data_IF_867927301740
#
_entry.id   IF_867927301740
#
_cell.length_a   1.000
_cell.length_b   1.000
_cell.length_c   1.000
_cell.angle_alpha   90.00
_cell.angle_beta   90.00
_cell.angle_gamma   90.00
#
_symmetry.space_group_name_H-M   'P 1'
#
loop_
_entity.id
_entity.type
_entity.pdbx_description
1 polymer ?
#
# COMPACT_ATOMS: atom_id res chain seq x y z
N UNK A 1 -1.10 18.62 5.89
CA UNK A 1 -0.54 17.92 4.77
C UNK A 1 -1.94 18.27 3.55
N UNK A 2 -1.61 18.64 2.59
CA UNK A 2 -2.78 18.88 1.56
C UNK A 2 -3.02 17.55 1.18
N UNK A 3 -4.44 17.41 0.61
CA UNK A 3 -4.76 16.32 0.09
C UNK A 3 -3.79 15.88 -1.67
N UNK A 4 -2.81 16.47 -2.17
CA UNK A 4 -2.32 16.65 -3.12
C UNK A 4 -1.06 15.70 -2.89
N UNK A 5 -0.25 16.29 -1.26
CA UNK A 5 0.53 15.68 -0.77
C UNK A 5 0.42 13.80 -0.49
N UNK A 6 -0.74 13.66 0.46
CA UNK A 6 -1.51 12.46 0.27
C UNK A 6 -1.49 11.59 -0.63
N UNK A 7 -1.95 12.29 -1.89
CA UNK A 7 -2.03 11.46 -3.43
C UNK A 7 -0.54 11.20 -3.42
N UNK A 8 0.49 12.18 -4.01
CA UNK A 8 1.84 11.43 -4.30
C UNK A 8 1.92 10.33 -3.36
N UNK A 9 1.56 10.47 -1.46
CA UNK A 9 2.21 8.91 -1.01
C UNK A 9 1.71 8.14 -1.41
N UNK A 10 0.41 8.03 -1.45
CA UNK A 10 -0.70 6.64 -2.07
C UNK A 10 -0.17 6.59 -3.65
N UNK A 11 0.61 7.28 -4.47
CA UNK A 11 0.87 6.79 -6.15
C UNK A 11 2.43 6.52 -6.04
N UNK A 12 2.91 7.09 -4.76
CA UNK A 12 4.23 5.87 -4.57
C UNK A 12 4.16 4.75 -4.13
N UNK A 13 3.42 4.09 -3.21
CA UNK A 13 3.08 2.68 -3.19
C UNK A 13 2.69 1.89 -3.96
N UNK A 14 1.76 2.97 -4.67
CA UNK A 14 0.96 1.85 -6.10
C UNK A 14 2.07 1.47 -6.81
N UNK A 15 3.17 2.03 -7.29
CA UNK A 15 4.58 2.04 -7.80
C UNK A 15 5.33 0.94 -7.00
N UNK A 16 5.14 0.96 -5.76
CA UNK A 16 6.18 -0.24 -5.20
C UNK A 16 5.60 -0.90 -5.14
N UNK A 17 4.12 -1.46 -4.66
CA UNK A 17 3.32 -2.63 -4.68
C UNK A 17 3.65 -3.01 -6.20
N UNK A 18 3.55 -2.70 -7.41
CA UNK A 18 3.27 -2.87 -8.59
C UNK A 18 4.90 -3.33 -9.11
N UNK A 19 6.03 -3.03 -8.39
CA UNK A 19 6.91 -3.14 -8.19
C UNK A 19 7.98 -5.06 -7.63
N UNK A 20 7.16 -4.76 -6.55
CA UNK A 20 7.31 -6.02 -5.40
C UNK A 20 6.55 -6.91 -6.13
N UNK A 21 4.95 -6.67 -6.55
CA UNK A 21 4.44 -7.95 -7.13
C UNK A 21 5.18 -8.75 -8.37
N UNK A 22 5.92 -7.25 -9.17
CA UNK A 22 6.51 -7.92 -10.49
C UNK A 22 7.99 -9.08 -10.47
N UNK A 23 8.47 -8.47 -9.55
CA UNK A 23 9.53 -9.37 -8.82
C UNK A 23 9.32 -10.51 -8.19
N UNK A 24 8.28 -10.29 -7.34
CA UNK A 24 7.45 -12.01 -6.55
C UNK A 24 6.65 -13.28 -7.84
N UNK A 25 6.12 -12.67 -9.04
CA UNK A 25 5.74 -13.23 -9.85
C UNK A 25 6.98 -13.92 -10.62
N UNK A 26 7.91 -12.86 -10.76
CA UNK A 26 9.34 -13.28 -11.48
C UNK A 26 10.07 -14.81 -10.99
N UNK A 27 10.01 -14.46 -9.33
CA UNK A 27 10.41 -15.87 -8.54
C UNK A 27 9.46 -16.82 -8.75
N UNK A 28 8.15 -16.87 -8.83
CA UNK A 28 7.72 -17.77 -8.68
C UNK A 28 7.52 -18.29 -9.95
N UNK A 29 7.61 -18.19 -11.12
CA UNK A 29 7.90 -18.61 -12.64
C UNK A 29 8.99 -19.39 -12.47
N UNK A 30 10.14 -19.28 -12.06
CA UNK A 30 11.59 -19.42 -11.82
C UNK A 30 11.46 -21.14 -10.23
N UNK A 31 10.32 -21.60 -10.20
CA UNK A 31 10.13 -22.84 -9.75
C UNK A 31 9.53 -23.84 -10.64
N UNK A 32 9.13 -23.35 -11.64
CA UNK A 32 8.54 -24.83 -12.65
C UNK A 32 9.43 -25.46 -12.91
N UNK A 33 10.59 -24.88 -13.60
CA UNK A 33 11.31 -25.60 -14.21
C UNK A 33 12.59 -26.24 -13.88
N UNK A 34 12.40 -26.49 -12.37
CA UNK A 34 13.22 -27.32 -11.82
C UNK A 34 12.85 -27.42 -10.64
N UNK A 35 12.49 -28.32 -10.35
CA UNK A 35 12.35 -29.32 -8.25
C UNK A 35 13.57 -29.87 -8.15
N UNK A 36 14.32 -29.50 -6.95
CA UNK A 36 15.02 -29.77 -5.95
C UNK A 36 14.00 -31.47 -5.79
N UNK A 37 14.95 -32.52 -5.25
CA UNK A 37 14.70 -33.52 -4.44
C UNK A 37 14.03 -33.59 -3.41
N UNK A 38 12.60 -33.72 -3.12
CA UNK A 38 12.28 -32.87 -1.79
C UNK A 38 12.85 -33.19 -0.42
N UNK A 39 14.10 -34.35 -0.43
CA UNK A 39 14.93 -34.77 0.26
C UNK A 39 15.76 -33.42 0.65
N UNK A 40 16.24 -32.60 -0.40
CA UNK A 40 17.34 -31.75 -0.01
C UNK A 40 16.68 -30.28 0.49
N UNK A 41 15.24 -30.44 0.43
CA UNK A 41 14.73 -29.32 0.91
C UNK A 41 13.44 -29.67 2.59
N UNK A 42 13.94 -31.06 2.66
CA UNK A 42 12.62 -31.97 3.97
C UNK A 42 14.32 -32.55 4.72
N UNK A 43 15.13 -32.75 4.81
CA UNK A 43 16.21 -33.72 5.50
C UNK A 43 16.55 -32.25 6.35
N UNK A 44 16.44 -31.21 6.61
CA UNK A 44 17.15 -30.31 7.45
C UNK A 44 15.80 -29.02 7.61
N UNK A 45 15.69 -28.54 8.60
CA UNK A 45 15.11 -27.80 9.39
C UNK A 45 15.34 -26.06 8.74
N UNK A 46 16.19 -26.19 7.34
CA UNK A 46 16.12 -25.13 6.39
C UNK A 46 15.23 -24.98 5.99
N UNK A 47 13.74 -24.33 6.30
CA UNK A 47 13.02 -23.72 6.07
C UNK A 47 13.50 -22.21 5.21
N UNK A 48 14.28 -22.30 4.26
CA UNK A 48 14.77 -20.98 4.06
C UNK A 48 14.55 -21.46 2.29
N UNK A 49 15.13 -19.62 1.55
CA UNK A 49 14.70 -20.21 0.32
C UNK A 49 16.42 -20.11 -0.23
N UNK A 50 16.64 -21.62 -0.98
CA UNK A 50 17.65 -21.83 -2.13
C UNK A 50 18.02 -21.76 -3.08
N UNK A 51 18.18 -20.80 -3.82
CA UNK A 51 18.10 -21.31 -5.17
C UNK A 51 19.94 -21.78 -5.87
N UNK A 52 19.56 -22.73 -6.38
CA UNK A 52 20.85 -23.42 -6.81
C UNK A 52 20.83 -23.17 -8.46
N UNK A 53 22.15 -23.08 -8.64
CA UNK A 53 22.28 -22.86 -10.69
C UNK A 53 23.30 -23.97 -10.52
N UNK A 54 22.61 -25.09 -11.51
CA UNK A 54 23.68 -25.53 -11.77
C UNK A 54 23.63 -26.24 -13.38
N UNK A 55 24.47 -25.41 -14.03
CA UNK A 55 24.29 -25.13 -15.69
C UNK A 55 23.06 -24.91 -15.71
N UNK A 56 21.93 -24.35 -16.54
CA UNK A 56 20.93 -24.28 -16.95
C UNK A 56 19.71 -24.95 -15.90
N UNK A 57 20.18 -25.38 -15.51
CA UNK A 57 18.88 -25.78 -13.95
C UNK A 57 18.98 -25.10 -13.30
N UNK A 58 17.42 -25.02 -12.56
CA UNK A 58 17.77 -24.02 -11.46
C UNK A 58 16.54 -24.95 -10.66
N UNK A 59 16.69 -24.79 -9.05
CA UNK A 59 15.38 -25.36 -8.76
C UNK A 59 15.88 -24.71 -7.34
N UNK A 60 14.17 -24.20 -6.74
CA UNK A 60 13.74 -23.52 -5.62
C UNK A 60 12.68 -24.78 -4.43
N UNK A 61 13.24 -24.22 -3.24
CA UNK A 61 12.42 -24.72 -2.06
C UNK A 61 11.26 -24.82 -1.87
N UNK A 62 10.25 -25.32 -1.36
CA UNK A 62 8.65 -25.27 -1.26
C UNK A 62 8.24 -24.22 -0.51
N UNK A 63 9.00 -23.82 0.37
CA UNK A 63 9.04 -22.39 1.40
C UNK A 63 9.19 -21.19 0.49
N UNK A 64 9.91 -21.10 -0.50
CA UNK A 64 10.39 -19.82 -1.42
C UNK A 64 8.91 -19.58 -2.30
N UNK A 65 8.02 -20.77 -2.76
CA UNK A 65 6.54 -20.62 -3.19
C UNK A 65 5.84 -19.88 -2.60
N UNK A 66 5.85 -20.92 -1.00
CA UNK A 66 4.39 -20.57 -0.22
C UNK A 66 4.51 -18.98 0.00
N UNK A 67 6.24 -18.56 0.72
CA UNK A 67 6.29 -16.98 1.21
C UNK A 67 6.31 -16.17 -0.18
N UNK A 68 5.91 -16.33 -1.59
CA UNK A 68 5.93 -15.68 -2.11
C UNK A 68 4.30 -15.42 -2.56
N UNK A 69 3.31 -16.68 -2.31
CA UNK A 69 2.28 -16.21 -2.93
C UNK A 69 1.78 -16.00 -1.17
N UNK A 70 2.16 -16.01 -0.19
CA UNK A 70 1.85 -14.84 0.74
C UNK A 70 2.16 -13.63 0.50
N UNK A 71 2.97 -13.11 -0.16
CA UNK A 71 3.44 -11.67 -0.37
C UNK A 71 2.74 -11.15 -1.58
N UNK A 72 2.21 -12.11 -2.39
CA UNK A 72 1.26 -12.05 -3.51
C UNK A 72 -0.02 -11.48 -3.12
N UNK A 73 -0.19 -12.43 -2.35
CA UNK A 73 -1.87 -11.87 -1.78
C UNK A 73 -2.14 -10.80 -0.95
N UNK A 74 -0.66 -10.42 0.18
CA UNK A 74 -0.54 -8.92 0.79
C UNK A 74 -0.80 -8.03 0.05
N UNK A 75 0.05 -8.17 -1.04
CA UNK A 75 0.40 -6.54 -1.85
C UNK A 75 -0.73 -6.88 -2.85
N UNK A 76 -1.18 -8.03 -3.15
CA UNK A 76 -2.95 -7.57 -4.33
C UNK A 76 -4.00 -7.00 -2.86
N UNK A 77 -4.18 -7.01 -2.11
CA UNK A 77 -5.26 -6.79 -0.88
C UNK A 77 -5.05 -5.43 -0.52
N UNK A 78 -3.45 -5.10 -0.12
CA UNK A 78 -3.15 -3.54 -0.25
C UNK A 78 -3.09 -2.91 -1.36
N UNK A 79 -2.90 -2.93 -2.64
CA UNK A 79 -3.02 -2.52 -3.62
C UNK A 79 -4.53 -2.23 -3.95
N UNK A 80 -5.52 -3.23 -3.78
CA UNK A 80 -6.79 -2.80 -3.66
C UNK A 80 -7.28 -1.71 -2.94
N UNK A 81 -6.99 -2.06 -1.68
CA UNK A 81 -7.30 -0.61 -0.33
C UNK A 81 -6.89 0.26 -0.32
N UNK A 82 -5.60 0.93 -1.35
CA UNK A 82 -5.24 2.16 -1.50
C UNK A 82 -5.93 2.49 -2.52
N UNK A 83 -6.63 1.78 -3.70
CA UNK A 83 -7.24 2.51 -5.01
C UNK A 83 -8.52 2.41 -4.03
N UNK A 84 -9.10 1.78 -3.31
CA UNK A 84 -10.60 2.07 -2.69
C UNK A 84 -10.18 3.42 -2.04
N UNK A 85 -9.21 3.64 -1.21
CA UNK A 85 -8.75 4.41 -0.41
C UNK A 85 -8.58 6.11 -1.21
N UNK A 86 -8.13 5.76 -2.47
CA UNK A 86 -8.00 6.90 -2.85
C UNK A 86 -9.97 7.17 -3.38
N UNK A 87 -10.82 6.35 -4.42
CA UNK A 87 -12.05 6.49 -4.22
C UNK A 87 -12.93 6.77 -3.52
N UNK A 88 -12.77 6.64 -2.38
CA UNK A 88 -13.24 7.20 -0.94
C UNK A 88 -13.16 8.63 -0.67
N UNK A 89 -11.88 8.99 -0.87
CA UNK A 89 -11.40 10.53 -0.44
C UNK A 89 -11.97 11.35 -1.30
N UNK A 90 -11.72 11.10 -3.02
CA UNK A 90 -12.49 11.94 -4.04
C UNK A 90 -14.14 11.80 -3.62
N UNK A 91 -14.93 10.71 -3.43
CA UNK A 91 -16.40 10.59 -2.65
C UNK A 91 -16.68 11.49 -1.60
N UNK A 92 -16.43 11.66 -1.06
CA UNK A 92 -16.06 12.26 0.89
C UNK A 92 -16.45 11.56 1.40
N UNK A 93 -16.77 10.30 1.39
CA UNK A 93 -17.23 9.41 1.90
C UNK A 93 -16.31 8.65 3.27
N UNK A 94 -16.33 9.80 4.47
CA UNK A 94 -15.64 9.56 5.97
C UNK A 94 -15.46 8.05 6.68
N UNK A 95 -16.63 7.47 6.49
CA UNK A 95 -16.68 6.18 7.21
C UNK A 95 -15.88 4.94 6.89
N UNK A 96 -16.25 5.38 5.24
CA UNK A 96 -15.47 4.22 4.55
C UNK A 96 -14.46 4.70 3.84
N UNK A 97 -13.51 5.66 4.03
CA UNK A 97 -11.90 6.28 4.30
C UNK A 97 -11.54 5.65 5.46
N UNK A 98 -11.98 6.12 6.54
CA UNK A 98 -11.44 5.63 7.77
C UNK A 98 -11.69 4.18 7.78
N UNK A 99 -12.60 3.21 7.32
CA UNK A 99 -12.29 2.11 7.58
C UNK A 99 -10.90 1.00 6.45
N UNK A 100 -10.98 2.33 5.34
CA UNK A 100 -9.83 1.46 4.15
C UNK A 100 -8.82 1.99 4.53
N UNK A 101 -8.35 2.80 5.81
CA UNK A 101 -7.35 3.25 6.16
C UNK A 101 -6.75 1.82 7.51
N UNK A 102 -7.53 2.07 8.32
CA UNK A 102 -7.56 0.64 9.26
C UNK A 102 -6.86 -0.10 8.55
N UNK A 103 -7.74 -0.81 7.55
CA UNK A 103 -7.42 -1.71 6.93
C UNK A 103 -6.16 -1.70 5.88
N UNK A 104 -5.67 -1.19 4.87
CA UNK A 104 -4.49 -0.91 4.94
C UNK A 104 -3.58 -0.62 5.91
N UNK A 105 -3.93 0.00 7.03
CA UNK A 105 -2.64 -0.24 8.30
C UNK A 105 -2.61 -2.00 8.72
N UNK A 106 -3.43 -2.97 8.86
CA UNK A 106 -3.72 -4.34 9.31
C UNK A 106 -2.55 -4.77 8.24
N UNK A 107 -3.00 -4.62 6.87
CA UNK A 107 -2.54 -5.33 5.84
C UNK A 107 -0.47 -4.86 5.84
N UNK A 108 -0.47 -4.00 6.29
CA UNK A 108 0.88 -3.24 5.65
C UNK A 108 1.70 -3.55 7.14
N UNK A 109 1.09 -4.19 8.30
CA UNK A 109 1.71 -4.94 9.52
C UNK A 109 2.15 -6.22 9.42
N UNK A 110 0.65 -7.08 8.57
CA UNK A 110 1.43 -8.57 7.79
C UNK A 110 2.60 -8.64 6.88
N UNK A 111 2.37 -7.41 6.07
CA UNK A 111 3.57 -7.56 5.09
C UNK A 111 5.14 -7.13 5.68
N UNK A 112 5.00 -6.14 6.90
CA UNK A 112 5.87 -5.72 7.52
C UNK A 112 6.71 -7.23 8.75
N UNK A 113 5.73 -7.83 9.22
CA UNK A 113 5.91 -9.23 9.72
C UNK A 113 6.16 -10.22 8.92
N UNK A 114 5.62 -10.12 7.34
CA UNK A 114 5.92 -11.28 6.53
C UNK A 114 7.43 -10.91 6.16
N UNK A 115 7.79 -9.73 6.22
CA UNK A 115 9.51 -8.82 5.60
C UNK A 115 10.52 -9.69 6.45
N UNK A 116 9.72 -9.55 8.08
CA UNK A 116 10.82 -10.23 9.31
C UNK A 116 11.00 -11.37 8.78
N UNK A 117 10.28 -12.82 8.79
CA UNK A 117 10.02 -13.70 8.71
C UNK A 117 10.89 -14.19 7.51
N UNK A 118 10.87 -13.53 6.16
CA UNK A 118 11.54 -13.61 5.60
C UNK A 118 13.47 -13.32 5.48
N UNK A 119 13.87 -12.14 6.03
CA UNK A 119 14.65 -11.63 6.57
C UNK A 119 15.43 -12.81 7.71
N UNK A 120 14.54 -13.28 8.38
CA UNK A 120 15.55 -14.37 9.57
C UNK A 120 15.70 -15.54 8.17
N UNK A 121 14.84 -15.57 7.57
CA UNK A 121 14.73 -17.19 6.52
C UNK A 121 16.17 -16.38 5.61
N UNK A 122 16.55 -15.60 5.22
CA UNK A 122 17.28 -15.22 4.30
C UNK A 122 19.24 -15.67 5.15
N UNK A 123 18.98 -14.68 6.76
CA UNK A 123 19.60 -14.67 7.39
C UNK A 123 20.29 -16.66 7.87
N UNK A 124 19.47 -17.17 7.98
CA UNK A 124 19.67 -18.75 8.06
C UNK A 124 20.34 -19.37 6.62
N UNK A 125 19.34 -19.14 5.46
CA UNK A 125 19.91 -19.76 4.57
C UNK A 125 21.48 -18.80 4.60
N UNK A 126 21.59 -18.03 4.90
CA UNK A 126 23.37 -17.63 4.57
C UNK A 126 24.20 -18.03 5.97
N UNK A 127 23.93 -18.62 6.96
CA UNK A 127 24.74 -19.22 7.78
C UNK A 127 24.22 -20.67 6.94
N UNK A 128 23.98 -21.19 6.24
CA UNK A 128 23.78 -22.51 5.94
C UNK A 128 25.00 -22.77 4.79
N UNK A 129 24.63 -22.14 3.58
CA UNK A 129 25.47 -21.87 2.81
C UNK A 129 27.06 -21.71 3.06
N UNK A 130 27.69 -20.66 4.14
CA UNK A 130 28.63 -20.46 4.56
C UNK A 130 29.42 -21.65 5.27
N UNK A 131 28.23 -22.45 5.87
CA UNK A 131 28.58 -23.52 6.64
C UNK A 131 28.76 -24.93 6.53
N UNK A 132 27.65 -25.25 5.47
CA UNK A 132 28.12 -26.38 4.93
C UNK A 132 29.36 -26.50 3.53
N UNK A 133 29.85 -25.62 3.53
CA UNK A 133 30.81 -25.69 2.05
C UNK A 133 29.90 -25.95 0.67
N UNK A 134 28.56 -25.46 0.94
CA UNK A 134 27.53 -26.36 -0.55
C UNK A 134 28.78 -26.14 -1.66
N UNK A 135 29.41 -25.70 -2.02
CA UNK A 135 30.10 -25.61 -2.97
C UNK A 135 30.79 -27.38 -3.60
N UNK A 136 31.01 -27.75 -2.44
CA UNK A 136 31.35 -29.23 -2.20
C UNK A 136 30.38 -30.10 -2.57
N UNK A 137 29.27 -29.50 -1.42
CA UNK A 137 27.91 -30.90 -1.75
C UNK A 137 27.57 -31.23 -3.32
N UNK A 138 27.48 -29.84 -3.77
CA UNK A 138 26.77 -29.89 -5.51
C UNK A 138 27.73 -28.58 -5.81
N UNK A 139 28.59 -30.21 -6.95
CA UNK A 139 29.85 -29.28 -7.71
C UNK A 139 29.50 -28.13 -8.53
N UNK A 140 30.13 -27.30 -8.41
CA UNK A 140 30.01 -25.81 -9.16
C UNK A 140 28.62 -25.14 -8.96
N UNK A 141 28.00 -25.64 -8.35
CA UNK A 141 26.96 -25.06 -7.83
C UNK A 141 27.25 -23.45 -6.62
N UNK A 142 26.45 -22.25 -6.80
CA UNK A 142 26.81 -21.29 -5.89
C UNK A 142 25.14 -20.65 -5.28
N UNK A 143 25.59 -20.66 -3.72
CA UNK A 143 24.23 -19.80 -3.06
C UNK A 143 23.84 -18.66 -3.99
N UNK A 144 22.69 -18.47 -4.51
CA UNK A 144 22.12 -17.13 -5.28
C UNK A 144 21.13 -16.36 -3.83
N UNK A 145 21.68 -15.72 -3.14
CA UNK A 145 21.03 -14.91 -2.18
C UNK A 145 20.32 -13.79 -2.96
N UNK A 146 21.30 -13.01 -3.74
CA UNK A 146 20.65 -11.59 -4.05
C UNK A 146 19.36 -11.59 -5.01
N UNK A 147 18.94 -12.09 -5.18
CA UNK A 147 17.49 -11.94 -5.71
C UNK A 147 16.62 -11.41 -4.39
N UNK A 148 16.58 -12.29 -3.52
CA UNK A 148 15.77 -12.80 -2.19
C UNK A 148 15.86 -11.29 -2.02
N UNK A 149 17.00 -10.54 -1.12
CA UNK A 149 17.52 -9.24 -0.82
C UNK A 149 16.72 -8.34 -1.37
N UNK A 150 16.84 -8.38 -2.56
CA UNK A 150 15.89 -7.56 -3.24
C UNK A 150 14.35 -7.29 -3.30
N UNK A 151 13.64 -8.39 -3.09
CA UNK A 151 12.43 -8.64 -2.43
C UNK A 151 11.92 -8.35 -1.09
N UNK A 152 12.81 -8.98 -0.52
CA UNK A 152 12.89 -8.17 1.19
C UNK A 152 12.74 -7.24 1.51
N UNK A 153 13.41 -5.75 0.79
CA UNK A 153 13.63 -4.78 0.68
C UNK A 153 12.65 -4.30 0.35
N UNK A 154 12.61 -4.73 -0.80
CA UNK A 154 11.07 -3.92 -1.60
C UNK A 154 9.57 -4.12 -0.66
N UNK A 155 9.70 -5.21 -0.22
CA UNK A 155 8.24 -6.04 0.58
C UNK A 155 8.26 -4.81 1.77
N UNK A 156 9.85 -4.57 2.38
CA UNK A 156 9.75 -4.26 4.06
C UNK A 156 9.58 -2.53 3.67
N UNK A 157 10.07 -2.00 2.26
CA UNK A 157 10.02 -0.54 2.03
C UNK A 157 7.99 -0.47 1.65
N UNK A 158 7.25 -1.09 0.73
CA UNK A 158 6.23 -1.35 0.39
C UNK A 158 5.11 -1.47 2.03
N UNK A 159 5.52 -2.44 2.80
CA UNK A 159 4.95 -2.11 4.00
C UNK A 159 5.41 -0.87 5.03
N UNK A 160 6.14 0.06 5.18
CA UNK A 160 6.52 0.55 5.43
C UNK A 160 5.53 2.01 5.21
N UNK A 161 5.72 2.33 4.10
CA UNK A 161 4.87 2.79 2.79
C UNK A 161 3.24 2.81 3.48
N UNK A 162 3.35 1.90 3.35
CA UNK A 162 1.77 1.54 3.25
C UNK A 162 1.10 1.94 4.94
N UNK A 163 1.90 1.46 5.87
CA UNK A 163 2.01 1.89 7.10
C UNK A 163 2.04 3.39 8.00
N UNK A 164 2.86 4.17 7.21
CA UNK A 164 3.04 5.71 7.35
C UNK A 164 1.85 6.28 6.11
N UNK A 165 1.66 6.02 5.33
CA UNK A 165 0.21 6.80 4.77
C UNK A 165 -0.88 6.63 5.37
N UNK A 166 -1.03 5.19 5.76
CA UNK A 166 -2.03 5.11 7.18
C UNK A 166 -2.29 6.00 7.66
N UNK A 167 -0.81 5.81 8.77
CA UNK A 167 -0.54 7.35 9.90
C UNK A 167 -1.11 8.88 9.07
N UNK A 168 -0.47 8.52 7.96
CA UNK A 168 -1.19 10.17 7.97
C UNK A 168 -2.16 10.64 7.13
N UNK A 169 -2.67 9.47 6.83
CA UNK A 169 -4.20 9.69 6.32
C UNK A 169 -5.46 9.91 7.42
N UNK A 170 -4.90 9.36 8.69
CA UNK A 170 -5.64 9.56 9.93
C UNK A 170 -5.23 10.36 10.28
N UNK A 171 -4.19 11.14 10.39
CA UNK A 171 -3.43 12.80 11.03
C UNK A 171 -4.66 13.82 10.57
N UNK A 172 -4.27 13.64 8.97
CA UNK A 172 -4.92 14.75 8.35
C UNK A 172 -5.98 14.35 7.92
N UNK A 173 -6.89 13.75 8.16
CA UNK A 173 -8.28 13.06 7.75
C UNK A 173 -8.90 14.55 8.14
N UNK A 174 -9.52 15.43 8.83
CA UNK A 174 -10.13 16.56 9.22
C UNK A 174 -9.59 17.58 7.65
N UNK A 175 -8.70 17.46 7.72
CA UNK A 175 -7.68 19.12 6.14
C UNK A 175 -8.14 18.22 5.06
N UNK A 176 -8.16 16.98 4.99
CA UNK A 176 -9.09 16.01 3.57
C UNK A 176 -10.03 16.31 3.22
N UNK A 177 -11.08 16.97 3.98
CA UNK A 177 -12.79 16.50 4.01
C UNK A 177 -13.47 17.77 4.27
N UNK A 178 -12.26 19.02 4.87
CA UNK A 178 -12.75 20.45 5.42
C UNK A 178 -12.28 21.34 4.35
N UNK A 179 -11.18 21.35 3.72
CA UNK A 179 -10.24 21.87 2.70
C UNK A 179 -11.24 22.67 1.80
N UNK A 180 -12.18 21.89 1.19
CA UNK A 180 -13.59 22.40 -0.10
C UNK A 180 -14.78 23.23 0.61
N UNK A 181 -14.84 23.54 1.59
CA UNK A 181 -15.68 24.22 2.23
C UNK A 181 -15.36 25.59 2.03
N UNK A 182 -14.16 26.38 1.73
CA UNK A 182 -14.10 27.64 1.12
C UNK A 182 -14.78 27.80 0.37
N UNK A 183 -16.33 27.96 1.42
CA UNK A 183 -17.27 28.89 0.82
C UNK A 183 -17.04 30.66 0.12
N UNK A 184 -16.92 30.32 -1.15
CA UNK A 184 -17.34 32.29 -1.45
C UNK A 184 -18.16 32.31 -1.11
N UNK A 185 -18.59 32.51 0.06
CA UNK A 185 -19.59 33.93 0.43
C UNK A 185 -19.72 34.80 -0.69
N UNK A 186 -19.82 34.59 -1.97
CA UNK A 186 -21.11 35.80 -2.94
C UNK A 186 -21.43 36.93 -1.83
N UNK A 187 -21.12 37.51 -1.08
CA UNK A 187 -21.61 39.31 -0.88
C UNK A 187 -22.54 39.08 -2.17
N UNK A 188 -23.56 39.05 -2.42
CA UNK A 188 -24.30 39.86 -3.00
C UNK A 188 -25.23 40.98 -1.98
N UNK A 189 -24.05 41.36 -2.04
CA UNK A 189 -25.06 42.96 -1.64
C UNK A 189 -25.56 43.75 -2.73
N UNK A 190 -27.08 43.27 -2.66
CA UNK A 190 -28.03 43.86 -3.30
C UNK A 190 -28.59 44.92 -2.74
N UNK A 191 -27.65 46.17 -2.71
CA UNK A 191 -28.05 47.34 -2.42
C UNK A 191 -29.16 48.12 -3.23
N UNK A 192 -30.70 47.30 -3.42
CA UNK A 192 -31.59 47.87 -4.64
C UNK A 192 -32.69 48.28 -3.36
N UNK A 193 -32.38 49.77 -3.31
CA UNK A 193 -34.01 50.98 -3.19
C UNK A 193 -34.83 50.65 -2.90
N UNK A 194 -35.21 50.45 -1.69
CA UNK A 194 -36.59 50.73 -0.98
C UNK A 194 -37.44 52.16 -1.23
N UNK A 195 -37.77 52.51 -2.08
CA UNK A 195 -38.18 53.28 -2.47
C UNK A 195 -39.75 53.68 -1.32
N UNK A 196 -39.41 54.78 -0.43
CA UNK A 196 -40.10 55.62 0.28
C UNK A 196 -41.10 55.92 -0.31
N UNK A 197 -42.81 55.12 -0.61
CA UNK A 197 -43.89 55.63 -1.03
C UNK A 197 -44.42 56.39 0.38
N UNK A 198 -44.43 58.22 -1.02
CA UNK A 198 -45.55 58.84 0.14
C UNK A 198 -46.85 58.67 -0.28
N UNK A 199 -47.30 58.51 1.01
CA UNK A 199 -48.68 58.62 0.80
C UNK A 199 -49.08 59.67 0.92
N UNK A 200 -50.41 59.58 -0.05
CA UNK A 200 -51.17 61.07 0.02
C UNK A 200 -51.95 61.75 0.85
N UNK A 201 -51.97 63.10 1.75
CA UNK A 201 -52.94 63.81 2.48
C UNK A 201 -54.09 63.46 2.16
N UNK A 202 -55.08 62.84 2.34
CA UNK A 202 -56.41 63.16 2.14
C UNK A 202 -57.19 64.50 2.97
N UNK A 203 -57.41 65.66 1.90
CA UNK A 203 -58.14 66.77 2.71
C UNK A 203 -59.66 66.39 2.74
N UNK A 204 -60.33 65.61 3.63
CA UNK A 204 -62.01 66.12 3.16
C UNK A 204 -62.49 66.25 4.67
N UNK A 205 -63.07 67.63 3.63
CA UNK A 205 -63.86 68.67 4.07
C UNK A 205 -65.27 68.22 3.86
N UNK A 206 -66.19 68.29 4.57
CA UNK A 206 -67.51 68.56 4.58
C UNK A 206 -68.32 68.43 5.99
N UNK A 207 -68.82 69.55 6.57
CA UNK A 207 -70.44 70.43 6.71
C UNK A 207 -71.33 69.08 7.41
N UNK A 208 -72.21 70.52 7.78
CA UNK A 208 -73.57 70.11 8.36
C UNK A 208 -74.10 69.22 9.44
N UNK A 209 -74.20 69.46 10.55
CA UNK A 209 -75.30 69.96 10.79
C UNK A 209 -75.84 71.60 11.62
#
# INVERSE_FOLDING_TARGET
MSKAKLMVVLLLNIILTIAVLGFSFTQARFSTNGSLSESLCSEQDVVTPIRIESGSTYAMCPWSEKQSAIRILIDCLGFIAIICLIVFMFKAKRFSFIFAIVLLFVIGGFGGYSSVIDGLAIKNTKSYCDDTNFDMVLEGSQCQLKYFYGTVALNFGSSLFMLLSSILALKYRSRIFNGDNHHHHHHHDHDEAKDEEKTPIISSSSNSI
#
